data_IF_843851869033
#
_entry.id   IF_843851869033
#
_cell.length_a   1.000
_cell.length_b   1.000
_cell.length_c   1.000
_cell.angle_alpha   90.00
_cell.angle_beta   90.00
_cell.angle_gamma   90.00
#
_symmetry.space_group_name_H-M   'P 1'
#
loop_
_entity.id
_entity.type
_entity.pdbx_description
1 polymer ?
#
# COMPACT_ATOMS: atom_id res chain seq x y z
N UNK A 1 -7.33 6.66 23.49
CA UNK A 1 -6.89 6.61 22.02
C UNK A 1 -7.74 5.47 20.93
N UNK A 2 -8.67 5.20 21.42
CA UNK A 2 -9.63 4.36 20.94
C UNK A 2 -9.94 4.23 19.19
N UNK A 3 -9.32 5.06 18.57
CA UNK A 3 -9.39 5.56 17.54
C UNK A 3 -8.23 4.84 16.85
N UNK A 4 -7.51 4.23 17.23
CA UNK A 4 -5.94 3.71 16.72
C UNK A 4 -5.82 2.37 17.23
N UNK A 5 -7.01 1.76 18.09
CA UNK A 5 -7.44 0.68 18.20
C UNK A 5 -7.82 -0.09 16.89
N UNK A 6 -7.32 -1.32 16.34
CA UNK A 6 -7.50 -2.13 15.22
C UNK A 6 -7.72 -1.29 13.89
N UNK A 7 -5.81 -0.45 13.58
CA UNK A 7 -5.97 -0.02 12.91
C UNK A 7 -5.58 -0.81 11.61
N UNK A 8 -6.66 -0.61 10.30
CA UNK A 8 -6.71 -0.97 9.24
C UNK A 8 -5.46 -0.71 7.81
N UNK A 9 -4.26 -1.47 8.12
CA UNK A 9 -3.27 -1.49 6.92
C UNK A 9 -3.42 -1.88 5.82
N UNK A 10 -3.39 -1.62 4.44
CA UNK A 10 -3.48 -2.09 3.14
C UNK A 10 -1.88 -1.78 2.95
N UNK A 11 -1.08 -3.13 2.80
CA UNK A 11 0.29 -3.41 1.80
C UNK A 11 0.27 -4.22 0.58
N UNK A 12 1.40 -3.98 0.27
CA UNK A 12 1.47 -4.61 -0.71
C UNK A 12 2.61 -4.21 -1.78
N UNK A 13 2.57 -4.94 -2.98
CA UNK A 13 3.78 -4.41 -3.86
C UNK A 13 3.52 -3.49 -4.58
N UNK A 14 4.09 -2.45 -5.46
CA UNK A 14 4.01 -1.44 -6.38
C UNK A 14 2.98 -1.93 -7.20
N UNK A 15 2.00 -1.68 -7.77
CA UNK A 15 1.27 -2.17 -9.04
C UNK A 15 0.62 -3.15 -8.82
N UNK A 16 0.15 -4.01 -7.54
CA UNK A 16 -0.43 -4.98 -7.54
C UNK A 16 -2.41 -4.29 -7.85
N UNK A 17 -2.41 -3.42 -7.91
CA UNK A 17 -4.21 -3.18 -7.42
C UNK A 17 -4.21 -2.26 -6.11
N UNK A 18 -3.36 -2.27 -5.61
CA UNK A 18 -3.68 -2.13 -4.32
C UNK A 18 -4.49 -0.40 -3.62
N UNK A 19 -4.02 0.37 -4.41
CA UNK A 19 -5.09 1.36 -4.98
C UNK A 19 -6.27 1.67 -5.25
N UNK A 20 -6.62 0.49 -6.07
CA UNK A 20 -8.43 0.38 -6.37
C UNK A 20 -9.19 0.28 -5.18
N UNK A 21 -8.42 -1.06 -5.01
CA UNK A 21 -8.68 -1.76 -3.96
C UNK A 21 -9.14 -1.22 -2.37
N UNK A 22 -7.97 -0.44 -1.44
CA UNK A 22 -7.43 0.29 -0.66
C UNK A 22 -8.87 1.62 -0.76
N UNK A 23 -8.85 2.31 -1.85
CA UNK A 23 -9.76 3.54 -2.48
C UNK A 23 -11.06 3.43 -1.98
N UNK A 24 -11.94 1.89 -1.98
CA UNK A 24 -13.15 1.37 -2.23
C UNK A 24 -13.04 1.12 -0.64
N UNK A 25 -12.43 0.47 -0.04
CA UNK A 25 -12.10 0.11 1.41
C UNK A 25 -12.02 1.40 1.91
N UNK A 26 -11.26 2.59 1.77
CA UNK A 26 -11.22 4.00 2.62
C UNK A 26 -12.27 4.72 2.45
N UNK A 27 -13.20 4.34 1.69
CA UNK A 27 -14.48 5.23 1.29
C UNK A 27 -15.58 4.84 2.88
N UNK A 28 -15.17 3.52 3.46
CA UNK A 28 -16.07 3.69 4.50
C UNK A 28 -16.41 4.98 5.82
N UNK A 29 -17.40 5.17 6.35
CA UNK A 29 -17.51 6.42 6.77
C UNK A 29 -16.42 6.14 8.17
N UNK A 30 -16.18 5.29 8.87
CA UNK A 30 -15.59 4.93 10.23
C UNK A 30 -14.19 5.71 9.74
N UNK A 31 -13.68 5.43 8.73
CA UNK A 31 -12.57 5.14 8.59
C UNK A 31 -11.56 6.59 7.92
N UNK A 32 -10.56 6.98 8.87
CA UNK A 32 -10.03 8.26 8.45
C UNK A 32 -8.25 7.74 8.32
N UNK A 33 -7.22 8.56 7.75
CA UNK A 33 -5.74 8.37 7.45
C UNK A 33 -5.12 9.53 6.66
N UNK A 34 -3.84 9.49 6.12
CA UNK A 34 -2.93 10.87 5.84
C UNK A 34 -3.67 10.70 4.37
N UNK A 35 -3.77 11.93 3.96
CA UNK A 35 -3.90 12.46 2.22
C UNK A 35 -3.05 13.44 1.93
N UNK A 36 -3.50 13.16 0.64
CA UNK A 36 -2.30 14.28 -0.17
C UNK A 36 -1.53 15.76 0.60
N UNK A 37 -2.25 16.28 1.49
CA UNK A 37 -2.34 17.62 2.12
C UNK A 37 -1.22 17.24 3.32
N UNK A 38 -1.29 15.68 4.03
CA UNK A 38 -0.72 15.25 4.63
C UNK A 38 1.22 15.01 4.40
N UNK A 39 1.25 14.73 2.87
CA UNK A 39 2.50 14.41 1.83
C UNK A 39 2.90 15.51 1.71
N UNK A 40 2.10 16.93 1.46
CA UNK A 40 2.67 17.68 1.23
C UNK A 40 3.30 19.06 2.17
N UNK A 41 2.06 18.93 3.80
CA UNK A 41 2.62 19.40 4.70
C UNK A 41 2.82 18.60 5.85
N UNK A 42 3.26 17.83 5.78
CA UNK A 42 3.81 17.13 7.22
C UNK A 42 3.89 17.39 8.69
N UNK A 43 4.20 18.66 8.40
CA UNK A 43 4.29 19.82 9.59
C UNK A 43 2.78 20.47 10.17
N UNK A 44 1.83 20.25 9.35
CA UNK A 44 0.67 21.50 9.68
C UNK A 44 -0.87 20.41 10.15
N UNK A 45 -0.76 19.50 11.10
CA UNK A 45 -2.29 18.91 11.27
C UNK A 45 -3.01 18.81 11.07
N UNK A 46 -3.77 20.55 11.30
CA UNK A 46 -5.24 21.14 10.92
C UNK A 46 -4.91 20.92 9.70
N UNK A 47 -4.23 20.71 8.77
CA UNK A 47 -4.82 20.51 7.02
C UNK A 47 -5.71 19.20 6.89
N UNK A 48 -5.43 18.23 8.00
CA UNK A 48 -6.26 16.85 7.95
C UNK A 48 -7.77 17.26 8.62
N UNK A 49 -8.10 18.63 8.93
CA UNK A 49 -9.68 19.29 8.76
C UNK A 49 -10.81 19.50 7.63
N UNK A 50 -9.58 19.74 6.46
CA UNK A 50 -10.02 19.83 4.91
C UNK A 50 -11.07 18.73 4.80
N UNK A 51 -10.78 17.51 5.28
CA UNK A 51 -11.35 16.29 4.98
C UNK A 51 -13.19 16.36 5.32
N UNK A 52 -13.22 17.49 6.77
CA UNK A 52 -14.40 17.14 6.75
C UNK A 52 -15.52 18.33 5.83
N UNK A 53 -14.96 18.82 5.44
CA UNK A 53 -15.55 19.45 4.03
C UNK A 53 -15.96 18.52 2.79
N UNK A 54 -15.19 17.53 2.81
CA UNK A 54 -15.54 16.65 1.78
C UNK A 54 -16.11 15.44 2.34
N UNK A 55 -16.06 14.72 3.09
CA UNK A 55 -16.59 13.58 3.84
C UNK A 55 -16.71 13.65 5.68
N UNK A 56 -17.97 13.80 5.34
CA UNK A 56 -18.62 13.90 6.65
C UNK A 56 -20.02 12.98 6.75
N UNK A 57 -21.26 13.21 7.69
CA UNK A 57 -21.98 12.47 8.00
C UNK A 57 -23.04 12.48 7.06
N UNK A 58 -23.28 13.98 6.48
CA UNK A 58 -23.99 14.19 5.59
C UNK A 58 -23.86 14.24 4.44
N UNK A 59 -22.26 14.19 4.01
CA UNK A 59 -22.29 14.31 2.61
C UNK A 59 -20.77 13.35 2.07
N UNK A 60 -20.59 12.95 1.35
CA UNK A 60 -19.39 12.43 0.80
C UNK A 60 -18.74 12.03 -0.85
N UNK A 61 -17.59 13.48 -0.81
CA UNK A 61 -16.53 13.52 -2.18
C UNK A 61 -15.77 13.25 -2.03
N UNK A 62 -15.24 11.86 -2.74
CA UNK A 62 -13.81 12.05 -2.63
C UNK A 62 -13.07 12.15 -3.56
N UNK A 63 -12.00 12.35 -3.17
CA UNK A 63 -10.73 12.92 -4.67
C UNK A 63 -10.37 11.39 -5.63
N UNK A 64 -10.22 11.58 -6.37
CA UNK A 64 -9.68 9.97 -6.74
C UNK A 64 -8.22 10.24 -7.73
N UNK A 65 -7.45 9.40 -7.65
CA UNK A 65 -6.24 8.59 -8.07
C UNK A 65 -6.77 9.02 -9.44
N UNK A 66 -5.76 9.61 -10.62
CA UNK A 66 -6.08 9.73 -11.80
C UNK A 66 -5.30 8.14 -12.69
N UNK A 67 -6.00 7.08 -12.33
CA UNK A 67 -5.25 5.68 -12.98
C UNK A 67 -5.77 5.58 -14.60
N UNK A 68 -7.14 5.51 -14.38
CA UNK A 68 -7.69 4.99 -15.74
C UNK A 68 -9.03 6.64 -15.87
N UNK A 69 -9.61 6.82 -15.57
CA UNK A 69 -10.77 8.40 -16.12
C UNK A 69 -9.87 9.37 -15.82
N UNK A 70 -11.20 10.37 -16.47
CA UNK A 70 -10.59 11.98 -16.21
C UNK A 70 -11.06 12.30 -15.22
N UNK A 71 -10.24 12.68 -14.13
CA UNK A 71 -10.57 13.64 -13.17
C UNK A 71 -11.15 14.75 -13.21
N UNK A 72 -12.09 14.92 -12.33
CA UNK A 72 -13.62 15.90 -11.98
C UNK A 72 -12.02 17.24 -12.40
N UNK A 73 -12.88 18.36 -12.66
CA UNK A 73 -11.90 19.84 -12.76
C UNK A 73 -11.20 20.28 -11.57
N UNK A 74 -11.93 20.09 -10.50
CA UNK A 74 -11.63 20.46 -9.02
C UNK A 74 -11.00 18.83 -7.82
N UNK A 75 -11.11 18.09 -8.91
CA UNK A 75 -10.12 17.20 -8.07
C UNK A 75 -9.14 17.04 -7.29
N UNK A 76 -8.36 17.64 -7.83
CA UNK A 76 -6.98 18.06 -7.25
C UNK A 76 -6.96 18.85 -5.55
N UNK A 77 -8.22 19.33 -5.16
CA UNK A 77 -8.27 20.16 -4.47
C UNK A 77 -9.13 19.60 -2.80
N UNK A 78 -9.45 18.28 -3.48
CA UNK A 78 -10.37 16.92 -2.46
C UNK A 78 -9.41 16.38 -1.94
N UNK A 79 -9.43 16.48 -0.55
CA UNK A 79 -8.53 15.82 -0.01
C UNK A 79 -8.87 14.17 -0.49
N UNK A 80 -7.47 13.77 -0.62
CA UNK A 80 -7.50 12.22 -0.96
C UNK A 80 -6.46 11.22 -0.08
N UNK A 81 -6.83 9.78 -0.27
CA UNK A 81 -5.67 8.91 0.55
C UNK A 81 -4.44 8.72 -0.29
N UNK A 82 -3.74 9.17 1.07
CA UNK A 82 -1.85 9.16 0.54
C UNK A 82 -1.27 7.91 0.95
N UNK A 83 -0.05 7.46 0.84
CA UNK A 83 0.58 6.80 1.37
C UNK A 83 1.19 7.71 2.60
N UNK A 84 2.03 8.71 2.32
CA UNK A 84 2.10 9.95 3.04
C UNK A 84 3.92 9.88 3.30
N UNK A 85 4.39 9.34 2.33
CA UNK A 85 6.09 9.47 2.78
C UNK A 85 6.68 10.29 3.17
N UNK A 86 6.23 11.59 3.36
CA UNK A 86 6.97 12.71 3.49
C UNK A 86 6.81 12.66 5.28
N UNK A 87 5.30 12.34 5.54
CA UNK A 87 4.96 12.45 6.44
C UNK A 87 5.81 11.40 8.30
N UNK A 88 5.20 10.02 7.33
CA UNK A 88 6.56 8.93 7.91
C UNK A 88 8.06 9.45 7.98
N UNK A 89 8.36 10.18 7.45
CA UNK A 89 10.25 10.34 7.46
C UNK A 89 9.74 11.52 8.93
N UNK A 90 9.24 12.45 8.64
CA UNK A 90 8.92 13.44 9.68
C UNK A 90 8.78 12.49 11.30
N UNK A 91 8.28 11.62 11.06
CA UNK A 91 7.84 10.80 12.32
C UNK A 91 9.08 9.60 12.91
N UNK A 92 9.72 9.06 11.96
CA UNK A 92 10.84 8.26 12.31
C UNK A 92 11.77 8.69 12.44
N UNK A 93 12.86 7.85 12.75
CA UNK A 93 14.47 8.36 12.95
C UNK A 93 14.60 8.32 12.05
N UNK A 94 15.92 9.08 11.60
CA UNK A 94 17.08 9.89 10.60
C UNK A 94 17.39 8.82 9.88
N UNK A 95 18.16 7.26 10.42
CA UNK A 95 18.68 5.87 10.03
C UNK A 95 17.63 5.21 9.30
N UNK A 96 16.38 5.77 9.14
CA UNK A 96 15.68 4.70 8.30
C UNK A 96 15.18 5.68 7.20
N UNK A 97 14.91 5.47 5.84
CA UNK A 97 13.91 5.37 5.07
C UNK A 97 12.66 5.16 4.80
N UNK A 98 11.74 5.49 5.26
CA UNK A 98 10.80 4.61 5.57
C UNK A 98 9.98 4.21 4.08
N UNK A 99 10.40 4.45 3.18
CA UNK A 99 9.35 4.87 1.53
C UNK A 99 10.19 3.81 0.80
N UNK A 100 12.19 3.47 1.27
CA UNK A 100 12.47 2.57 0.62
C UNK A 100 13.34 1.05 1.72
N UNK A 101 12.83 1.28 2.97
CA UNK A 101 13.66 0.61 3.47
C UNK A 101 12.37 -0.72 3.83
N UNK A 102 13.13 -2.08 3.87
CA UNK A 102 12.23 -2.86 4.10
C UNK A 102 12.08 -3.21 5.61
N UNK A 103 12.78 -2.36 6.69
CA UNK A 103 12.81 -2.67 8.35
C UNK A 103 12.59 -3.99 8.61
N UNK A 104 13.30 -5.11 8.04
CA UNK A 104 13.29 -6.31 8.81
C UNK A 104 14.13 -5.99 10.38
N UNK A 105 13.51 -6.92 11.19
CA UNK A 105 14.62 -7.11 12.48
C UNK A 105 14.05 -5.39 12.71
N UNK A 106 13.64 -4.63 12.46
CA UNK A 106 13.81 -3.02 12.70
C UNK A 106 12.36 -2.85 13.89
N UNK A 107 11.95 -2.61 15.22
CA UNK A 107 10.70 -2.00 15.71
C UNK A 107 10.76 -0.42 15.94
N UNK A 108 10.16 0.12 15.96
CA UNK A 108 9.88 1.76 16.45
C UNK A 108 10.20 1.75 17.92
N UNK A 109 11.46 2.71 17.71
CA UNK A 109 11.76 3.08 19.47
C UNK A 109 10.33 3.96 20.32
N UNK A 110 10.33 3.85 21.94
CA UNK A 110 8.89 4.69 22.22
C UNK A 110 8.90 5.94 22.36
N UNK A 111 9.81 6.36 21.81
CA UNK A 111 9.96 8.04 21.50
C UNK A 111 8.73 8.02 19.81
N UNK A 112 8.82 7.06 18.93
CA UNK A 112 8.57 6.57 17.58
C UNK A 112 7.26 6.73 17.97
N UNK A 113 6.72 5.57 18.83
CA UNK A 113 5.30 4.70 19.07
C UNK A 113 4.38 5.91 19.45
N UNK A 114 5.47 6.68 20.13
CA UNK A 114 4.73 7.86 21.05
C UNK A 114 3.75 9.25 20.15
N UNK A 115 5.21 9.53 19.13
CA UNK A 115 5.12 10.84 18.55
C UNK A 115 4.15 10.20 17.26
N UNK A 116 4.10 9.22 16.48
CA UNK A 116 3.56 8.28 15.59
C UNK A 116 1.79 8.59 15.91
N UNK A 117 1.51 7.84 17.08
CA UNK A 117 0.06 7.42 17.43
C UNK A 117 -0.18 8.84 18.27
N UNK A 118 0.57 10.04 18.70
CA UNK A 118 0.12 11.01 18.72
C UNK A 118 -0.20 11.80 17.79
N UNK A 119 0.19 11.61 16.78
CA UNK A 119 0.11 12.47 15.73
C UNK A 119 -1.10 11.82 14.51
N UNK A 120 -1.43 10.51 14.61
CA UNK A 120 -2.58 9.91 13.95
C UNK A 120 -3.40 10.21 14.99
N UNK A 121 -3.72 9.94 15.97
CA UNK A 121 -5.24 10.38 16.98
C UNK A 121 -5.47 12.16 16.49
N UNK A 122 -4.25 12.37 16.37
CA UNK A 122 -4.89 13.84 15.83
C UNK A 122 -5.26 13.98 14.77
N UNK A 123 -4.86 13.57 13.96
CA UNK A 123 -5.36 13.34 12.77
C UNK A 123 -6.78 12.91 12.86
N UNK A 124 -7.00 12.12 12.92
CA UNK A 124 -8.55 10.97 12.89
C UNK A 124 -8.96 12.34 13.78
N UNK A 125 -9.03 12.70 14.88
CA UNK A 125 -9.78 14.14 15.58
C UNK A 125 -10.38 14.76 14.62
N UNK A 126 -9.33 15.53 14.63
CA UNK A 126 -9.55 16.85 13.03
C UNK A 126 -10.95 15.91 11.90
N UNK A 127 -10.18 14.73 11.50
CA UNK A 127 -11.02 14.47 10.37
C UNK A 127 -12.46 14.00 11.18
N UNK A 128 -12.56 14.01 12.42
CA UNK A 128 -14.09 13.45 12.86
C UNK A 128 -14.06 11.72 12.70
N UNK A 129 -12.78 11.07 12.35
CA UNK A 129 -12.92 9.43 11.64
C UNK A 129 -12.53 8.72 13.16
N UNK A 130 -13.21 7.59 13.34
CA UNK A 130 -13.15 6.66 13.91
C UNK A 130 -12.19 5.74 14.30
N UNK A 131 -11.39 5.42 13.15
CA UNK A 131 -10.72 4.40 13.18
C UNK A 131 -9.56 4.37 12.19
N UNK A 132 -8.46 4.22 12.27
CA UNK A 132 -7.39 4.65 11.47
C UNK A 132 -6.99 3.81 9.91
N UNK A 133 -7.20 3.75 8.67
CA UNK A 133 -6.77 2.92 7.58
C UNK A 133 -5.59 3.77 6.83
N UNK A 134 -4.52 2.91 6.44
CA UNK A 134 -3.15 3.46 6.61
C UNK A 134 -3.38 2.75 4.99
N UNK A 135 -2.29 3.15 4.01
CA UNK A 135 -2.03 2.45 2.48
C UNK A 135 -0.30 2.53 2.82
N UNK A 136 0.31 1.61 2.20
CA UNK A 136 1.36 1.50 1.97
C UNK A 136 2.30 0.62 1.06
N UNK A 137 2.97 1.16 -0.06
CA UNK A 137 3.67 0.34 -1.08
C UNK A 137 4.95 -0.27 -0.96
N UNK A 138 5.51 -1.32 -1.71
CA UNK A 138 6.97 -1.76 -1.50
C UNK A 138 6.84 -2.83 -0.24
N UNK A 139 7.92 -2.42 0.44
CA UNK A 139 8.52 -3.39 1.96
C UNK A 139 6.81 -3.22 2.35
N UNK A 140 6.77 -4.71 3.31
CA UNK A 140 5.76 -4.69 4.46
C UNK A 140 5.78 -3.71 5.44
N UNK A 141 7.08 -3.88 5.97
CA UNK A 141 7.73 -3.26 7.52
C UNK A 141 6.31 -3.76 8.63
N UNK A 142 6.20 -5.24 7.99
CA UNK A 142 5.47 -5.61 9.53
C UNK A 142 5.49 -5.73 10.49
N UNK A 143 7.21 -5.97 10.68
CA UNK A 143 8.05 -5.60 12.28
C UNK A 143 8.16 -4.03 12.74
N UNK A 144 8.00 -3.44 11.90
CA UNK A 144 8.06 -2.24 12.51
C UNK A 144 6.83 -1.71 12.45
N UNK A 145 5.37 -1.56 11.91
CA UNK A 145 4.42 -1.81 11.83
C UNK A 145 3.51 -2.24 12.82
N UNK A 146 4.23 -3.50 13.08
CA UNK A 146 3.69 -4.21 14.44
C UNK A 146 4.05 -3.47 15.74
N UNK A 147 4.88 -3.53 15.90
CA UNK A 147 5.47 -2.90 17.18
C UNK A 147 5.42 -1.34 17.41
N UNK A 148 4.20 -0.71 16.70
CA UNK A 148 3.54 0.46 16.64
C UNK A 148 2.16 0.31 17.30
N UNK A 149 1.62 -0.75 16.34
CA UNK A 149 0.24 -0.76 16.31
C UNK A 149 0.07 -2.80 16.04
N UNK A 150 0.03 -3.22 17.49
CA UNK A 150 -0.06 -4.70 17.72
C UNK A 150 -1.56 -5.72 17.48
N UNK A 151 -2.34 -4.94 17.43
CA UNK A 151 -3.47 -4.42 16.88
C UNK A 151 -4.12 -4.81 15.57
N UNK A 152 -3.00 -4.54 14.97
CA UNK A 152 -3.40 -4.18 13.37
C UNK A 152 -4.12 -4.82 12.48
N UNK A 153 -4.92 -5.03 11.79
CA UNK A 153 -5.61 -5.41 10.94
C UNK A 153 -4.73 -5.31 8.92
N UNK A 154 -3.70 -6.45 8.89
CA UNK A 154 -3.21 -5.88 7.71
C UNK A 154 -4.06 -7.07 6.38
N UNK A 155 -3.95 -5.89 5.18
CA UNK A 155 -4.66 -6.57 3.51
C UNK A 155 -3.27 -6.61 3.25
N UNK A 156 -2.99 -7.84 2.56
CA UNK A 156 -2.01 -7.88 1.46
C UNK A 156 -2.46 -8.32 0.05
N UNK A 157 -2.16 -7.24 -0.55
CA UNK A 157 -2.53 -7.13 -2.18
C UNK A 157 -1.27 -7.85 -2.60
N UNK A 158 -1.94 -8.85 -3.56
CA UNK A 158 -0.88 -9.64 -4.58
C UNK A 158 -1.90 -9.71 -5.59
N UNK A 159 -0.78 -9.95 -6.74
CA UNK A 159 -0.79 -9.70 -8.07
C UNK A 159 0.30 -10.57 -8.77
N UNK A 160 -0.44 -11.14 -9.83
CA UNK A 160 0.29 -12.32 -10.67
C UNK A 160 2.12 -11.50 -11.46
N UNK A 161 2.82 -12.08 -10.54
CA UNK A 161 4.48 -11.85 -10.86
C UNK A 161 4.60 -11.25 -12.23
N UNK A 162 4.11 -11.61 -13.55
CA UNK A 162 4.27 -11.33 -14.80
C UNK A 162 3.30 -9.98 -14.91
N UNK A 163 2.34 -9.60 -14.51
CA UNK A 163 1.53 -8.72 -14.92
C UNK A 163 2.17 -7.40 -13.95
N UNK A 164 2.63 -8.07 -12.65
CA UNK A 164 3.05 -6.99 -11.61
C UNK A 164 4.19 -6.18 -12.23
N UNK A 165 5.15 -7.20 -12.84
CA UNK A 165 6.70 -6.52 -13.71
C UNK A 165 6.40 -6.03 -14.50
N UNK A 166 5.32 -6.47 -15.93
CA UNK A 166 5.24 -5.93 -17.10
C UNK A 166 4.76 -4.34 -16.76
N UNK A 167 3.98 -4.21 -15.50
CA UNK A 167 2.85 -2.66 -14.98
C UNK A 167 4.12 -1.75 -14.73
N UNK A 168 5.15 -2.27 -13.71
CA UNK A 168 5.80 -1.68 -12.88
C UNK A 168 6.75 -0.96 -14.44
N UNK A 169 7.66 -1.78 -15.17
CA UNK A 169 7.98 -1.54 -16.59
C UNK A 169 7.47 -0.66 -17.63
N UNK A 170 6.44 -0.71 -17.23
CA UNK A 170 5.26 0.13 -18.37
C UNK A 170 5.16 1.61 -17.18
N UNK A 171 5.96 1.83 -16.07
CA UNK A 171 5.88 3.27 -15.27
C UNK A 171 7.19 4.21 -15.69
N UNK A 172 7.15 5.52 -16.58
CA UNK A 172 7.99 6.47 -16.45
C UNK A 172 8.71 6.44 -15.01
N UNK A 173 8.41 6.50 -13.80
CA UNK A 173 9.53 6.74 -12.54
C UNK A 173 10.04 5.20 -12.58
N UNK A 174 9.42 4.01 -12.78
CA UNK A 174 10.58 2.78 -12.16
C UNK A 174 11.48 2.59 -13.56
N UNK A 175 11.02 2.65 -14.67
CA UNK A 175 12.51 2.84 -15.98
C UNK A 175 13.35 3.84 -15.68
N UNK A 176 13.28 5.75 -14.97
CA UNK A 176 14.09 6.28 -14.66
C UNK A 176 14.89 5.73 -13.46
N UNK A 177 14.23 5.26 -12.22
CA UNK A 177 14.89 4.34 -11.04
C UNK A 177 14.62 3.36 -10.96
N UNK A 178 13.52 2.80 -10.53
CA UNK A 178 13.67 1.51 -9.72
C UNK A 178 14.36 0.11 -10.72
N UNK A 179 14.08 0.01 -11.76
CA UNK A 179 14.63 -0.77 -12.97
C UNK A 179 16.07 -0.52 -13.36
N UNK A 180 16.81 0.28 -12.47
CA UNK A 180 18.35 0.74 -13.12
C UNK A 180 19.06 0.03 -11.69
N UNK A 181 18.34 0.10 -10.71
CA UNK A 181 19.28 0.05 -9.35
C UNK A 181 18.37 -0.82 -8.42
N UNK A 182 18.73 -1.10 -7.32
CA UNK A 182 18.05 -1.60 -6.09
C UNK A 182 17.48 -0.74 -5.61
N UNK A 183 16.25 -0.74 -5.59
CA UNK A 183 15.01 0.48 -5.48
C UNK A 183 14.69 0.50 -3.71
N UNK A 184 14.62 -0.86 -3.51
CA UNK A 184 14.38 -1.42 -1.93
C UNK A 184 15.40 -1.95 -1.49
N UNK A 185 16.25 -1.22 0.10
CA UNK A 185 17.36 -1.55 0.68
C UNK A 185 17.17 -2.19 2.25
N UNK A 186 17.91 -2.84 2.63
CA UNK A 186 17.97 -3.76 3.83
C UNK A 186 17.40 -4.75 4.21
N UNK A 187 17.21 -5.60 3.14
CA UNK A 187 16.74 -7.05 3.30
C UNK A 187 17.93 -7.93 2.11
N UNK A 188 18.58 -7.49 1.77
CA UNK A 188 20.01 -8.17 0.90
C UNK A 188 20.90 -8.88 1.38
N UNK A 189 21.30 -9.79 1.20
CA UNK A 189 22.35 -10.96 1.51
C UNK A 189 23.32 -10.60 1.03
N UNK A 190 24.97 -10.59 1.27
CA UNK A 190 25.56 -10.50 -0.05
C UNK A 190 25.67 -11.24 -0.91
N UNK A 191 25.20 -12.44 -0.80
CA UNK A 191 25.13 -13.15 -2.08
C UNK A 191 24.33 -12.73 -2.89
N UNK A 192 22.73 -12.24 -2.38
CA UNK A 192 21.85 -11.32 -3.53
C UNK A 192 22.19 -10.34 -3.83
N UNK A 193 22.88 -9.60 -3.32
CA UNK A 193 23.73 -8.19 -3.74
C UNK A 193 24.37 -8.94 -4.97
N UNK A 194 25.56 -9.93 -4.75
CA UNK A 194 26.38 -10.54 -6.03
C UNK A 194 25.42 -10.65 -6.88
N UNK A 195 24.29 -11.40 -6.86
CA UNK A 195 23.24 -11.92 -8.28
C UNK A 195 22.59 -10.62 -8.77
N UNK A 196 22.04 -9.86 -8.12
CA UNK A 196 21.90 -8.39 -8.31
C UNK A 196 22.52 -8.17 -9.59
N UNK A 197 24.19 -7.54 -9.16
CA UNK A 197 25.15 -7.07 -9.96
C UNK A 197 24.94 -7.62 -11.20
N UNK A 198 25.01 -9.30 -10.91
CA UNK A 198 25.25 -9.85 -12.57
C UNK A 198 24.18 -9.84 -13.61
N UNK A 199 22.73 -8.97 -13.24
CA UNK A 199 21.47 -8.69 -13.65
C UNK A 199 21.26 -7.53 -13.59
N UNK A 200 22.19 -6.90 -13.34
CA UNK A 200 21.84 -4.86 -12.78
C UNK A 200 21.01 -4.18 -14.57
N UNK A 201 21.99 -5.01 -15.59
CA UNK A 201 21.74 -4.45 -16.53
C UNK A 201 20.37 -5.49 -17.59
N UNK A 202 19.66 -6.09 -17.05
CA UNK A 202 18.55 -6.41 -17.75
C UNK A 202 17.43 -6.38 -16.41
N UNK A 203 16.14 -5.30 -16.74
CA UNK A 203 15.76 -4.51 -16.17
C UNK A 203 14.14 -5.21 -16.07
N UNK A 204 14.32 -6.17 -16.81
CA UNK A 204 13.03 -7.53 -16.41
C UNK A 204 13.29 -8.32 -15.36
N UNK A 205 14.76 -9.49 -15.62
CA UNK A 205 15.11 -10.03 -14.10
C UNK A 205 15.53 -9.06 -12.75
N UNK A 206 15.94 -8.00 -12.98
CA UNK A 206 16.41 -6.73 -11.52
C UNK A 206 15.33 -6.35 -11.22
N UNK A 207 13.91 -5.97 -12.52
CA UNK A 207 12.44 -6.09 -11.79
C UNK A 207 11.71 -7.12 -10.93
N UNK A 208 11.54 -8.26 -11.68
CA UNK A 208 11.38 -9.45 -11.04
C UNK A 208 12.08 -10.15 -9.60
N UNK A 209 13.36 -9.91 -9.98
CA UNK A 209 14.06 -10.49 -8.35
C UNK A 209 13.64 -9.32 -7.16
N UNK A 210 13.80 -7.99 -7.61
CA UNK A 210 12.87 -7.15 -6.59
C UNK A 210 11.58 -7.32 -5.79
N UNK A 211 10.80 -7.57 -6.95
CA UNK A 211 9.57 -7.88 -6.52
C UNK A 211 9.51 -9.49 -5.47
N UNK A 212 9.92 -10.40 -6.28
CA UNK A 212 10.38 -11.29 -5.17
C UNK A 212 10.90 -11.15 -3.74
N UNK A 213 12.10 -10.71 -3.65
CA UNK A 213 12.34 -10.27 -2.30
C UNK A 213 10.92 -9.38 -1.72
N UNK A 214 9.86 -8.44 -2.01
CA UNK A 214 9.62 -7.96 -1.62
C UNK A 214 8.36 -9.18 -1.07
N UNK A 215 7.77 -10.43 -2.21
CA UNK A 215 6.44 -11.33 -1.80
C UNK A 215 7.20 -11.79 -0.61
N UNK A 216 8.47 -12.52 -0.57
CA UNK A 216 9.22 -13.44 0.28
C UNK A 216 9.35 -13.02 1.57
N UNK A 217 10.07 -11.65 1.76
CA UNK A 217 10.12 -11.36 3.20
C UNK A 217 8.50 -10.55 3.79
N UNK A 218 7.90 -10.33 2.95
CA UNK A 218 6.26 -10.26 3.74
C UNK A 218 6.08 -11.12 4.09
N UNK A 219 6.34 -12.31 3.66
CA UNK A 219 5.78 -13.78 4.61
C UNK A 219 6.25 -14.17 5.30
N UNK A 220 7.83 -13.69 5.19
CA UNK A 220 8.93 -14.14 6.90
C UNK A 220 8.29 -13.51 7.45
N UNK A 221 8.25 -11.76 7.89
CA UNK A 221 7.89 -10.84 8.49
C UNK A 221 6.39 -11.52 8.93
N UNK A 222 5.34 -11.67 8.15
CA UNK A 222 4.02 -12.04 8.56
C UNK A 222 4.24 -13.54 10.27
N UNK A 223 4.81 -14.35 9.14
CA UNK A 223 5.36 -15.66 10.22
C UNK A 223 6.13 -15.24 11.73
N UNK A 224 7.31 -14.06 11.34
CA UNK A 224 7.47 -13.34 12.80
C UNK A 224 6.91 -13.07 14.05
N UNK A 225 6.44 -12.16 13.42
CA UNK A 225 4.89 -11.20 13.92
C UNK A 225 3.51 -11.68 14.44
N UNK A 226 3.30 -12.91 13.43
CA UNK A 226 2.05 -13.31 13.73
C UNK A 226 1.12 -12.28 13.41
N UNK A 227 0.92 -11.61 12.54
CA UNK A 227 0.10 -10.80 12.40
C UNK A 227 -1.04 -11.08 11.96
N UNK A 228 -2.26 -10.46 12.20
CA UNK A 228 -3.79 -10.36 11.38
C UNK A 228 -3.81 -9.99 9.92
N UNK A 229 -3.74 -11.00 8.86
CA UNK A 229 -3.00 -10.75 7.50
C UNK A 229 -4.19 -11.28 7.11
N UNK A 230 -5.31 -10.77 6.01
CA UNK A 230 -5.58 -11.49 4.79
C UNK A 230 -4.70 -11.20 3.94
N UNK A 231 -4.72 -11.89 2.72
CA UNK A 231 -4.21 -12.34 1.16
C UNK A 231 -5.21 -11.90 0.30
N UNK A 232 -5.25 -10.95 -0.55
CA UNK A 232 -6.31 -10.93 -1.46
C UNK A 232 -5.59 -10.68 -3.11
N UNK A 233 -5.69 -11.88 -3.24
CA UNK A 233 -5.15 -11.72 -5.31
C UNK A 233 -6.21 -10.45 -5.69
N UNK A 234 -5.37 -9.89 -6.59
CA UNK A 234 -5.94 -8.92 -7.41
C UNK A 234 -6.77 -9.59 -8.39
N UNK A 235 -6.38 -10.74 -9.19
CA UNK A 235 -7.27 -11.60 -9.99
C UNK A 235 -8.61 -12.20 -9.52
N UNK A 236 -8.37 -12.47 -8.16
CA UNK A 236 -9.51 -12.91 -7.55
C UNK A 236 -10.44 -11.32 -7.39
N UNK A 237 -9.85 -10.24 -7.13
CA UNK A 237 -10.86 -9.27 -7.12
C UNK A 237 -11.40 -9.25 -8.48
N UNK A 238 -11.01 -9.13 -9.97
CA UNK A 238 -11.46 -8.85 -10.64
C UNK A 238 -12.52 -9.92 -11.33
N UNK A 239 -12.50 -10.72 -10.77
CA UNK A 239 -13.60 -12.17 -10.78
C UNK A 239 -14.43 -11.69 -10.59
N UNK A 240 -14.43 -11.45 -8.99
CA UNK A 240 -15.74 -10.64 -8.06
C UNK A 240 -15.45 -9.89 -7.13
N UNK A 241 -15.58 -8.77 -7.80
CA UNK A 241 -14.88 -7.73 -6.79
C UNK A 241 -16.32 -7.41 -5.08
N UNK A 242 -17.19 -8.01 -5.63
CA UNK A 242 -17.84 -7.65 -3.97
C UNK A 242 -17.68 -8.67 -2.92
N UNK A 243 -17.56 -9.78 -3.77
CA UNK A 243 -16.99 -11.05 -2.81
C UNK A 243 -15.76 -10.57 -1.67
N UNK A 244 -15.06 -9.86 -2.51
CA UNK A 244 -13.66 -9.70 -2.11
C UNK A 244 -13.03 -8.42 -1.10
N UNK A 245 -14.04 -7.50 -1.47
CA UNK A 245 -14.57 -5.79 -0.42
C UNK A 245 -15.04 -6.81 0.82
N UNK A 246 -16.32 -7.48 0.71
CA UNK A 246 -17.21 -7.93 1.62
C UNK A 246 -15.96 -8.83 2.62
N UNK A 247 -15.19 -9.85 2.14
CA UNK A 247 -14.49 -10.28 2.77
C UNK A 247 -13.31 -9.62 3.35
N UNK A 248 -12.89 -8.60 3.00
CA UNK A 248 -12.19 -7.76 3.71
C UNK A 248 -13.10 -7.13 4.90
N UNK A 249 -14.25 -6.65 4.85
CA UNK A 249 -15.16 -6.04 5.81
C UNK A 249 -15.22 -6.81 6.38
N UNK A 250 -15.90 -7.79 6.60
CA UNK A 250 -15.50 -8.91 7.72
C UNK A 250 -14.39 -9.05 8.43
N UNK A 251 -12.86 -9.37 7.74
CA UNK A 251 -11.78 -9.59 7.85
C UNK A 251 -11.46 -8.34 9.42
N UNK A 252 -11.88 -7.02 8.57
CA UNK A 252 -11.45 -5.92 9.73
C UNK A 252 -12.89 -5.75 10.31
N UNK A 253 -13.64 -6.43 10.54
CA UNK A 253 -14.69 -6.52 11.10
C UNK A 253 -15.56 -4.59 11.02
N UNK A 254 -15.67 -4.44 9.82
CA UNK A 254 -16.04 -3.31 9.26
C UNK A 254 -18.07 -3.49 9.63
N UNK A 255 -18.93 -2.61 9.68
CA UNK A 255 -20.44 -2.76 8.88
C UNK A 255 -20.55 -2.10 7.84
N UNK A 256 -21.84 -2.39 7.29
CA UNK A 256 -22.09 -2.31 5.60
C UNK A 256 -21.80 -1.02 5.66
N UNK A 257 -21.86 -0.08 4.64
CA UNK A 257 -21.67 0.81 4.47
C UNK A 257 -22.18 1.38 2.93
N UNK A 258 -23.11 2.26 2.66
CA UNK A 258 -22.92 2.41 1.03
C UNK A 258 -22.36 3.22 0.67
N UNK A 259 -21.28 3.97 1.40
CA UNK A 259 -20.06 4.82 0.20
C UNK A 259 -19.03 3.54 -0.04
N UNK A 260 -18.94 2.41 0.45
CA UNK A 260 -18.10 1.20 -0.31
C UNK A 260 -18.88 0.93 -1.53
N UNK A 261 -20.25 0.67 -1.47
CA UNK A 261 -21.28 0.08 -2.37
C UNK A 261 -21.09 0.73 -3.83
N UNK A 262 -21.29 2.47 -3.21
CA UNK A 262 -20.92 3.62 -4.24
C UNK A 262 -19.90 3.74 -4.45
N UNK A 263 -18.77 3.91 -3.70
CA UNK A 263 -17.46 3.60 -4.37
C UNK A 263 -16.99 2.75 -5.37
N UNK A 264 -17.37 1.35 -4.88
CA UNK A 264 -17.19 0.03 -5.76
C UNK A 264 -17.40 0.17 -7.47
N UNK A 265 -19.33 0.35 -7.47
CA UNK A 265 -19.33 1.05 -8.92
C UNK A 265 -19.19 1.94 -9.61
N UNK A 266 -18.54 2.98 -8.84
CA UNK A 266 -18.17 3.90 -9.80
C UNK A 266 -16.78 3.45 -9.75
N UNK A 267 -15.82 2.96 -9.34
CA UNK A 267 -14.84 2.77 -9.75
C UNK A 267 -14.50 1.91 -11.44
N UNK A 268 -14.29 2.35 -11.82
CA UNK A 268 -13.83 1.30 -12.90
C UNK A 268 -12.23 0.54 -12.97
N UNK A 269 -12.39 -0.88 -13.10
CA UNK A 269 -11.41 -1.23 -12.78
C UNK A 269 -11.25 -2.72 -14.33
N UNK A 270 -10.10 -2.85 -14.93
CA UNK A 270 -9.94 -3.32 -15.95
C UNK A 270 -8.79 -4.09 -15.67
N UNK A 271 -9.12 -5.44 -16.12
CA UNK A 271 -7.91 -6.45 -16.54
C UNK A 271 -7.01 -6.20 -18.01
N UNK A 272 -6.44 -5.40 -17.46
CA UNK A 272 -5.53 -5.39 -19.03
C UNK A 272 -4.57 -6.65 -19.01
N UNK A 273 -4.82 -7.16 -19.72
CA UNK A 273 -4.08 -8.24 -20.44
C UNK A 273 -2.61 -8.29 -20.67
N UNK A 274 -2.05 -7.34 -19.48
CA UNK A 274 -0.72 -7.20 -19.60
C UNK A 274 0.43 -8.49 -20.22
N UNK A 275 -0.46 -10.03 -19.28
CA UNK A 275 0.12 -11.04 -19.62
C UNK A 275 0.42 -11.01 -21.33
N UNK A 276 -0.50 -10.64 -22.21
CA UNK A 276 -0.48 -10.94 -23.92
C UNK A 276 0.28 -10.03 -24.41
N UNK A 277 0.92 -9.34 -23.56
CA UNK A 277 2.40 -8.25 -23.95
C UNK A 277 3.52 -8.64 -23.90
N UNK A 278 3.67 -9.24 -23.32
CA UNK A 278 5.11 -10.13 -23.11
C UNK A 278 5.45 -10.70 -23.93
N UNK A 279 6.33 -11.16 -24.21
CA UNK A 279 7.27 -11.81 -25.14
C UNK A 279 7.48 -13.03 -24.30
N UNK A 280 7.68 -14.51 -24.77
CA UNK A 280 8.18 -15.48 -23.94
C UNK A 280 8.99 -15.47 -23.24
N UNK A 281 10.08 -15.21 -23.99
CA UNK A 281 11.22 -14.74 -22.94
C UNK A 281 11.24 -14.01 -21.90
N UNK A 282 10.79 -12.88 -21.97
CA UNK A 282 10.76 -12.35 -20.54
C UNK A 282 9.13 -12.30 -19.47
N UNK A 283 8.59 -13.47 -19.80
CA UNK A 283 7.86 -14.26 -18.80
C UNK A 283 8.74 -15.57 -18.63
N UNK A 284 9.50 -16.43 -18.92
CA UNK A 284 10.52 -16.94 -18.24
C UNK A 284 11.37 -16.37 -17.32
N UNK A 285 12.04 -15.42 -17.71
CA UNK A 285 12.93 -14.53 -16.94
C UNK A 285 11.95 -14.22 -15.79
N UNK A 286 10.82 -13.60 -16.04
CA UNK A 286 10.53 -13.04 -14.60
C UNK A 286 10.07 -14.55 -13.65
N UNK A 287 9.61 -15.91 -14.32
CA UNK A 287 9.37 -16.88 -13.62
C UNK A 287 10.48 -17.29 -12.70
N UNK A 288 11.52 -17.32 -13.82
CA UNK A 288 12.95 -17.18 -13.04
C UNK A 288 13.34 -16.54 -11.89
N UNK A 289 12.97 -15.24 -12.31
CA UNK A 289 14.00 -14.04 -10.48
C UNK A 289 12.56 -13.67 -9.94
N UNK A 290 11.48 -14.08 -10.10
CA UNK A 290 10.11 -13.87 -8.93
C UNK A 290 9.41 -15.75 -8.95
N UNK A 291 9.94 -17.01 -8.75
CA UNK A 291 9.72 -17.47 -8.04
C UNK A 291 8.80 -17.87 -7.33
N UNK A 292 8.23 -16.64 -6.28
CA UNK A 292 7.19 -16.98 -5.41
C UNK A 292 6.41 -17.14 -5.56
N UNK A 293 5.63 -18.45 -5.33
CA UNK A 293 4.24 -18.83 -5.82
C UNK A 293 3.47 -17.99 -4.69
N UNK A 294 2.37 -17.30 -5.73
CA UNK A 294 1.52 -16.69 -3.98
C UNK A 294 0.40 -17.59 -3.55
N UNK A 295 0.24 -17.80 -2.13
CA UNK A 295 -0.35 -18.67 -1.88
C UNK A 295 -1.97 -18.28 -1.94
N UNK A 296 -2.66 -20.03 -2.46
CA UNK A 296 -3.55 -19.80 -2.59
C UNK A 296 -4.55 -19.17 -1.24
#
# INVERSE_FOLDING_TARGET
MKRLEKPIIVIGPGRTGSTIISEIVFAHHELGGPTNYSEWQPKLPWLSALTRLSNNDLWWISGEKAQQQKTRFLNNYVPRPAEAWSLWQNMTRSDIDFSRDFLLYKRASETEKQTIRHTFDAMLKLQGKQRLALKLTGPARLEYLHSIFPDAYFINIVREPTATVTSLLNTPFWQQQGAKQLWWHGAYSKKELNTYNAIARNPVAGTAFQLNKILTTTKEEQARVKANMLTIHYEQFLSNPKYAIHSIMSFCHLSNDQRIDQKLEQTGFSNRQLTNQLESTSRETIERWCPAKLAC
#
